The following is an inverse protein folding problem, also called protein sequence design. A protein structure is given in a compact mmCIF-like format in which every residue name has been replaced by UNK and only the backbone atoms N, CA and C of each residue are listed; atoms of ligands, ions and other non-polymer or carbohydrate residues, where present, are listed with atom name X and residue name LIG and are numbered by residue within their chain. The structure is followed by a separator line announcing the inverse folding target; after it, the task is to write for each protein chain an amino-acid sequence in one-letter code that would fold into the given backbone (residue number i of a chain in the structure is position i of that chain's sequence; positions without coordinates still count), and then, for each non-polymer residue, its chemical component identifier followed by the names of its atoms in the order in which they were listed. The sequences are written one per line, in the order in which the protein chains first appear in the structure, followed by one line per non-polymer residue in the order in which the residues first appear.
data_IF_346203836410
#
_entry.id   IF_346203836410
#
_cell.length_a   1.000
_cell.length_b   1.000
_cell.length_c   1.000
_cell.angle_alpha   90.00
_cell.angle_beta   90.00
_cell.angle_gamma   90.00
#
_symmetry.space_group_name_H-M   'P 1'
#
loop_
_entity.id
_entity.type
_entity.pdbx_description
1 polymer ?
#
# COMPACT_ATOMS: atom_id res chain seq x y z
N UNK A 1 -2.83 -38.09 -22.75
CA UNK A 1 -3.10 -36.78 -23.57
C UNK A 1 -2.54 -36.34 -22.44
N UNK A 2 -1.05 -35.90 -23.14
CA UNK A 2 0.14 -34.77 -22.75
C UNK A 2 -0.61 -34.07 -22.39
N UNK A 3 -1.10 -32.76 -21.25
CA UNK A 3 -1.20 -31.40 -21.12
C UNK A 3 0.07 -30.67 -21.22
N UNK A 4 0.85 -31.23 -21.32
CA UNK A 4 2.09 -30.55 -20.43
C UNK A 4 3.30 -30.35 -21.91
N UNK A 5 3.27 -30.69 -23.34
CA UNK A 5 4.31 -31.06 -24.21
C UNK A 5 4.41 -29.39 -24.89
N UNK A 6 3.34 -28.50 -24.43
CA UNK A 6 3.15 -27.06 -25.30
C UNK A 6 3.49 -26.00 -24.23
N UNK A 7 3.59 -25.86 -22.93
CA UNK A 7 3.29 -25.04 -21.68
C UNK A 7 4.93 -24.47 -21.65
N UNK A 8 4.81 -23.39 -22.26
CA UNK A 8 5.74 -22.79 -21.62
C UNK A 8 5.74 -22.30 -20.28
N UNK A 9 6.71 -22.47 -19.25
CA UNK A 9 6.70 -21.97 -17.96
C UNK A 9 6.97 -20.13 -17.71
N UNK A 10 7.48 -19.63 -18.70
CA UNK A 10 7.85 -18.27 -19.07
C UNK A 10 6.39 -17.22 -18.62
N UNK A 11 5.45 -17.63 -19.53
CA UNK A 11 4.35 -16.80 -19.21
C UNK A 11 3.31 -17.02 -17.61
N UNK A 12 3.73 -17.93 -17.35
CA UNK A 12 3.02 -17.84 -15.69
C UNK A 12 4.19 -17.15 -15.49
N UNK A 13 4.86 -17.04 -15.24
CA UNK A 13 6.14 -15.82 -14.10
C UNK A 13 5.99 -15.01 -14.94
N UNK A 14 5.63 -14.48 -15.95
CA UNK A 14 5.27 -12.91 -16.55
C UNK A 14 3.91 -12.32 -15.62
N UNK A 15 2.51 -13.92 -16.22
CA UNK A 15 1.63 -13.52 -15.51
C UNK A 15 1.56 -13.01 -14.23
N UNK A 16 2.52 -13.43 -12.76
CA UNK A 16 2.63 -13.59 -11.78
C UNK A 16 3.31 -12.30 -11.38
N UNK A 17 4.20 -11.69 -12.25
CA UNK A 17 5.14 -10.75 -11.94
C UNK A 17 3.87 -9.37 -11.98
N UNK A 18 3.48 -9.47 -13.21
CA UNK A 18 2.03 -8.24 -13.35
C UNK A 18 0.64 -8.31 -12.21
N UNK A 19 1.02 -9.46 -12.03
CA UNK A 19 -0.46 -9.46 -10.75
C UNK A 19 0.27 -8.85 -9.50
N UNK A 20 1.81 -9.77 -9.38
CA UNK A 20 2.34 -8.72 -8.36
C UNK A 20 2.81 -7.15 -8.14
N UNK A 21 3.02 -6.80 -9.46
CA UNK A 21 3.58 -5.53 -9.53
C UNK A 21 2.15 -4.17 -9.45
N UNK A 22 0.64 -4.90 -9.77
CA UNK A 22 -0.43 -4.13 -9.70
C UNK A 22 -0.85 -4.39 -8.32
N UNK A 23 -0.38 -5.28 -7.54
CA UNK A 23 -1.14 -5.05 -5.69
C UNK A 23 -0.15 -4.42 -4.92
N UNK A 24 1.17 -4.36 -5.36
CA UNK A 24 1.93 -3.01 -4.79
C UNK A 24 1.60 -1.65 -4.68
N UNK A 25 0.97 -1.30 -6.34
CA UNK A 25 0.30 -0.01 -6.15
C UNK A 25 -0.99 0.01 -5.15
N UNK A 26 -1.85 -1.07 -4.92
CA UNK A 26 -3.43 -0.41 -4.27
C UNK A 26 -2.70 -0.30 -2.75
N UNK A 27 -1.71 -1.09 -2.26
CA UNK A 27 -1.35 -1.29 -0.84
C UNK A 27 -1.19 0.11 -0.36
N UNK A 28 -0.01 0.96 -0.90
CA UNK A 28 0.20 2.35 -0.72
C UNK A 28 -0.79 2.94 -0.51
N UNK A 29 -1.47 3.11 -1.47
CA UNK A 29 -2.97 4.02 -1.26
C UNK A 29 -3.75 3.56 0.10
N UNK A 30 -3.94 2.65 0.38
CA UNK A 30 -5.36 2.39 1.54
C UNK A 30 -4.55 2.27 2.39
N UNK A 31 -2.86 1.90 2.73
CA UNK A 31 -2.44 1.86 4.34
C UNK A 31 -2.34 3.69 4.64
N UNK A 32 -2.59 4.68 3.46
CA UNK A 32 -2.17 5.95 3.82
C UNK A 32 -4.06 6.65 4.27
N UNK A 33 -5.00 6.10 3.65
CA UNK A 33 -6.04 5.74 3.76
C UNK A 33 -6.58 5.36 5.24
N UNK A 34 -5.99 4.47 5.52
CA UNK A 34 -6.43 3.68 6.67
C UNK A 34 -5.42 4.66 7.62
N UNK A 35 -4.23 4.76 8.26
CA UNK A 35 -3.56 5.38 8.64
C UNK A 35 -4.33 7.03 9.50
N UNK A 36 -4.67 7.51 8.04
CA UNK A 36 -5.82 8.83 8.34
C UNK A 36 -6.98 8.55 9.04
N UNK A 37 -7.12 7.89 8.56
CA UNK A 37 -8.44 7.39 9.88
C UNK A 37 -8.51 7.30 10.94
N UNK A 38 -7.20 6.08 11.64
CA UNK A 38 -6.95 6.12 12.75
C UNK A 38 -6.32 6.92 13.95
N UNK A 39 -5.60 8.03 12.64
CA UNK A 39 -5.21 9.04 13.33
C UNK A 39 -6.23 10.33 14.24
N UNK A 40 -7.41 10.22 13.15
CA UNK A 40 -8.89 10.86 13.48
C UNK A 40 -9.35 10.28 14.72
N UNK A 41 -9.34 9.13 14.71
CA UNK A 41 -9.88 8.25 15.63
C UNK A 41 -9.15 8.38 16.59
N UNK A 42 -7.99 8.46 17.30
CA UNK A 42 -7.28 8.78 18.20
C UNK A 42 -6.94 10.03 18.68
N UNK A 43 -7.40 11.83 18.25
CA UNK A 43 -7.98 12.50 18.20
C UNK A 43 -9.04 12.47 18.77
N UNK A 44 -9.83 12.03 18.50
CA UNK A 44 -11.78 11.65 18.87
C UNK A 44 -11.42 11.08 19.97
N UNK A 45 -10.77 10.19 20.44
CA UNK A 45 -10.57 9.82 21.85
C UNK A 45 -9.78 10.31 22.47
N UNK A 46 -8.92 11.04 22.12
CA UNK A 46 -8.15 12.18 23.27
C UNK A 46 -7.02 11.39 23.46
N UNK A 47 -6.55 9.72 22.68
CA UNK A 47 -5.77 9.51 23.34
C UNK A 47 -3.92 10.32 22.14
N UNK A 48 -4.68 10.83 21.33
CA UNK A 48 -3.36 11.76 20.76
C UNK A 48 -3.82 13.02 20.21
N UNK A 49 -2.98 13.88 20.52
CA UNK A 49 -3.08 15.52 20.51
C UNK A 49 -3.72 16.05 18.32
N UNK A 50 -4.61 17.03 18.44
CA UNK A 50 -4.30 17.60 17.04
C UNK A 50 -3.34 17.83 16.69
N UNK A 51 -2.60 18.37 17.51
CA UNK A 51 -1.18 18.97 16.70
C UNK A 51 -0.37 17.80 16.50
N UNK A 52 -0.39 16.66 17.08
CA UNK A 52 0.77 15.65 17.21
C UNK A 52 0.01 15.02 15.88
N UNK A 53 -1.41 14.52 15.68
CA UNK A 53 -1.94 14.26 14.19
C UNK A 53 -1.21 14.65 13.21
N UNK A 54 -1.11 16.45 12.88
CA UNK A 54 -1.10 17.15 11.95
C UNK A 54 0.09 16.47 11.82
N UNK A 55 1.24 16.42 12.79
CA UNK A 55 2.91 16.06 12.63
C UNK A 55 3.17 14.81 12.12
N UNK A 56 2.00 13.73 12.16
CA UNK A 56 2.20 12.13 12.09
C UNK A 56 1.73 12.38 10.65
N UNK A 57 0.66 13.21 9.62
CA UNK A 57 -0.04 13.25 8.73
C UNK A 57 1.44 13.56 8.03
N UNK A 58 1.79 14.38 8.09
CA UNK A 58 2.87 15.42 7.30
C UNK A 58 3.87 14.51 7.36
N UNK A 59 4.76 13.25 8.16
CA UNK A 59 5.87 12.72 8.48
C UNK A 59 5.61 11.38 7.22
N UNK A 60 4.20 11.08 7.05
CA UNK A 60 3.83 10.10 6.28
C UNK A 60 3.69 10.32 4.59
N UNK A 61 3.83 11.72 4.20
CA UNK A 61 3.82 12.23 3.11
C UNK A 61 5.50 12.19 2.33
N UNK A 62 5.78 11.62 1.35
CA UNK A 62 7.09 11.73 0.64
C UNK A 62 7.83 13.16 0.83
N UNK A 63 8.68 13.26 1.51
CA UNK A 63 9.48 14.45 1.87
C UNK A 63 9.85 15.10 0.35
N UNK A 64 9.70 14.79 -0.59
CA UNK A 64 10.34 15.68 -1.69
C UNK A 64 11.61 16.52 -1.41
N UNK A 65 12.52 15.79 -1.46
CA UNK A 65 13.83 16.81 -1.60
C UNK A 65 14.31 17.48 -2.31
N UNK A 66 13.78 18.67 -1.76
CA UNK A 66 13.78 19.66 -3.09
C UNK A 66 14.93 20.68 -2.84
#
# INVERSE_FOLDING_TARGET
MDLTSGYNPLWLIFIVWIVLAYSHKAWRTFHREKSRREIAAYIAEGSLSADQGEKLMRAGEPQDLA
#
